data_IF_893325143472
#
_entry.id   IF_893325143472
#
_cell.length_a   1.000
_cell.length_b   1.000
_cell.length_c   1.000
_cell.angle_alpha   90.00
_cell.angle_beta   90.00
_cell.angle_gamma   90.00
#
_symmetry.space_group_name_H-M   'P 1'
#
loop_
_entity.id
_entity.type
_entity.pdbx_description
1 polymer ?
#
# COMPACT_ATOMS: atom_id res chain seq x y z
N UNK A 1 40.81 -49.96 57.84
CA UNK A 1 40.42 -48.67 57.55
C UNK A 1 40.21 -48.14 56.01
N UNK A 2 39.17 -48.56 55.28
CA UNK A 2 38.40 -47.93 54.03
C UNK A 2 38.02 -46.52 54.14
N UNK A 3 39.12 -45.56 53.09
CA UNK A 3 38.39 -44.78 52.96
C UNK A 3 37.24 -44.03 51.57
N UNK A 4 36.61 -44.18 51.80
CA UNK A 4 35.40 -43.92 50.57
C UNK A 4 35.21 -42.30 50.38
N UNK A 5 35.89 -41.93 48.58
CA UNK A 5 36.08 -40.69 47.79
C UNK A 5 34.57 -40.36 47.72
N UNK A 6 33.78 -39.90 48.17
CA UNK A 6 32.54 -39.17 47.05
C UNK A 6 33.28 -38.34 45.81
N UNK A 7 32.45 -38.68 44.88
CA UNK A 7 33.45 -37.91 43.46
C UNK A 7 31.56 -36.87 43.23
N UNK A 8 31.65 -35.45 43.41
CA UNK A 8 30.60 -34.97 43.05
C UNK A 8 30.97 -33.86 41.37
N UNK A 9 29.61 -34.72 40.99
CA UNK A 9 29.86 -34.77 39.69
C UNK A 9 28.51 -33.10 39.29
N UNK A 10 29.13 -32.54 38.84
CA UNK A 10 28.74 -31.37 39.07
C UNK A 10 28.13 -31.26 37.37
N UNK A 11 27.17 -31.26 36.92
CA UNK A 11 26.30 -31.38 36.11
C UNK A 11 25.90 -29.63 35.90
N UNK A 12 27.35 -28.93 34.76
CA UNK A 12 26.55 -27.88 34.10
C UNK A 12 25.27 -28.18 33.22
N UNK A 13 23.99 -27.47 33.37
CA UNK A 13 23.26 -27.63 32.63
C UNK A 13 23.43 -26.35 31.78
N UNK A 14 23.88 -26.51 29.89
CA UNK A 14 23.74 -24.95 29.14
C UNK A 14 22.07 -24.84 29.16
N UNK A 15 21.74 -23.88 29.38
CA UNK A 15 20.73 -23.30 29.07
C UNK A 15 20.75 -22.69 28.03
N UNK A 16 19.83 -22.93 26.97
CA UNK A 16 19.74 -22.51 25.30
C UNK A 16 19.14 -20.91 25.19
N UNK A 17 19.61 -20.06 25.87
CA UNK A 17 18.79 -19.18 25.76
C UNK A 17 18.39 -18.44 24.06
N UNK A 18 17.05 -19.15 24.04
CA UNK A 18 16.56 -18.85 22.41
C UNK A 18 17.01 -17.24 22.38
N UNK A 19 17.07 -16.73 21.62
CA UNK A 19 17.14 -15.14 21.32
C UNK A 19 15.65 -15.02 20.36
N UNK A 20 14.83 -14.70 21.37
CA UNK A 20 14.06 -13.92 20.42
C UNK A 20 13.85 -13.09 19.81
N UNK A 21 14.11 -13.19 18.40
CA UNK A 21 13.56 -11.91 17.36
C UNK A 21 12.55 -10.88 17.31
N UNK A 22 12.78 -10.01 18.29
CA UNK A 22 11.72 -9.07 18.15
C UNK A 22 11.64 -8.19 16.98
N UNK A 23 11.09 -8.96 15.84
CA UNK A 23 11.29 -8.22 14.89
C UNK A 23 9.84 -7.27 14.95
N UNK A 24 9.81 -5.79 14.94
CA UNK A 24 8.24 -5.27 15.29
C UNK A 24 8.37 -4.98 13.54
N UNK A 25 7.05 -4.16 13.11
CA UNK A 25 6.75 -4.46 11.62
C UNK A 25 7.57 -3.86 10.53
N UNK A 26 8.35 -4.02 9.65
CA UNK A 26 9.30 -3.61 8.69
C UNK A 26 8.43 -2.81 7.52
N UNK A 27 9.19 -1.87 7.20
CA UNK A 27 8.71 -1.06 6.08
C UNK A 27 8.35 -1.62 4.29
N UNK A 28 7.47 -2.27 4.25
CA UNK A 28 7.11 -3.04 3.15
C UNK A 28 6.92 -2.11 1.61
N UNK A 29 7.36 -2.18 0.59
CA UNK A 29 7.30 -1.38 -0.66
C UNK A 29 6.61 -2.35 -1.73
N UNK A 30 5.92 -1.91 -1.75
CA UNK A 30 5.47 -2.28 -3.94
C UNK A 30 5.49 -1.42 -4.41
N UNK A 31 5.90 -1.69 -5.64
CA UNK A 31 6.10 -1.26 -7.34
C UNK A 31 5.56 -1.76 -8.11
N UNK A 32 4.83 -1.78 -8.94
CA UNK A 32 4.45 -1.76 -10.44
C UNK A 32 4.60 -0.81 -11.43
N UNK A 33 4.58 -1.25 -12.53
CA UNK A 33 4.14 -0.47 -14.07
C UNK A 33 3.81 -1.49 -15.32
N UNK A 34 3.19 -0.24 -15.52
CA UNK A 34 2.50 -1.01 -16.90
C UNK A 34 2.35 -0.14 -17.78
N UNK A 35 3.11 -0.02 -19.34
CA UNK A 35 2.74 0.13 -20.28
C UNK A 35 1.61 0.23 -21.38
N UNK A 36 0.92 1.53 -21.78
CA UNK A 36 -0.37 1.01 -22.36
C UNK A 36 -0.57 1.73 -23.69
N UNK A 37 -1.35 1.62 -24.44
CA UNK A 37 -0.91 1.67 -26.14
C UNK A 37 -2.14 3.30 -26.24
N UNK A 38 -1.12 4.56 -25.58
CA UNK A 38 -2.36 5.37 -25.57
C UNK A 38 -0.91 6.38 -25.25
N UNK A 39 -1.41 7.83 -25.60
CA UNK A 39 0.03 8.82 -24.74
C UNK A 39 -0.28 9.42 -23.57
N UNK A 40 0.87 9.58 -22.94
CA UNK A 40 0.75 10.13 -21.79
C UNK A 40 0.01 10.95 -20.95
N UNK A 41 -0.90 11.89 -22.06
CA UNK A 41 -1.90 13.08 -21.82
C UNK A 41 -3.33 11.87 -21.69
N UNK A 42 -3.40 11.60 -22.66
CA UNK A 42 -4.62 10.63 -22.91
C UNK A 42 -4.92 9.64 -21.24
N UNK A 43 -3.92 9.28 -20.81
CA UNK A 43 -3.76 8.65 -19.64
C UNK A 43 -3.74 9.44 -18.47
N UNK A 44 -3.34 10.55 -18.47
CA UNK A 44 -2.98 11.61 -17.40
C UNK A 44 -4.74 12.49 -17.01
N UNK A 45 -5.50 12.19 -18.09
CA UNK A 45 -6.72 13.34 -18.27
C UNK A 45 -7.21 11.45 -17.63
N UNK A 46 -7.42 10.76 -17.58
CA UNK A 46 -8.13 9.75 -16.73
C UNK A 46 -7.67 9.44 -15.19
N UNK A 47 -6.43 9.17 -14.75
CA UNK A 47 -5.93 8.95 -13.69
C UNK A 47 -5.36 10.05 -13.05
N UNK A 48 -4.80 11.67 -13.50
CA UNK A 48 -4.30 12.60 -12.82
C UNK A 48 -5.24 13.65 -11.86
N UNK A 49 -6.69 13.04 -11.60
CA UNK A 49 -7.35 13.88 -10.89
C UNK A 49 -7.90 13.60 -9.74
N UNK A 50 -7.09 14.02 -8.68
CA UNK A 50 -7.45 13.00 -7.24
C UNK A 50 -8.89 13.51 -6.60
N UNK A 51 -9.89 14.33 -7.36
CA UNK A 51 -11.12 13.92 -6.79
C UNK A 51 -11.51 12.66 -7.78
N UNK A 52 -11.20 12.46 -8.06
CA UNK A 52 -11.83 11.33 -9.00
C UNK A 52 -11.11 9.81 -9.34
N UNK A 53 -11.50 8.98 -8.53
CA UNK A 53 -11.10 7.31 -8.84
C UNK A 53 -11.89 6.44 -9.40
N UNK A 54 -12.60 7.10 -9.99
CA UNK A 54 -14.13 6.03 -11.10
C UNK A 54 -13.33 4.92 -11.81
N UNK A 55 -12.09 5.54 -11.94
CA UNK A 55 -11.04 4.38 -12.73
C UNK A 55 -10.74 3.27 -12.26
N UNK A 56 -10.77 3.28 -11.05
CA UNK A 56 -10.38 2.06 -10.34
C UNK A 56 -11.55 1.12 -10.09
N UNK A 57 -11.67 -0.24 -10.65
CA UNK A 57 -12.76 -1.02 -10.34
C UNK A 57 -12.81 -1.11 -8.62
N UNK A 58 -12.26 -1.20 -7.70
CA UNK A 58 -13.14 -1.53 -7.04
C UNK A 58 -13.27 -0.09 -5.79
N UNK A 59 -13.31 1.00 -6.59
CA UNK A 59 -14.06 2.01 -6.14
C UNK A 59 -15.87 2.18 -6.47
N UNK A 60 -16.22 2.47 -5.56
CA UNK A 60 -17.90 2.75 -6.08
C UNK A 60 -17.99 4.58 -6.13
N UNK A 61 -17.57 5.22 -5.20
CA UNK A 61 -17.34 7.21 -5.38
C UNK A 61 -16.10 7.43 -4.70
N UNK A 62 -16.11 8.78 -5.11
CA UNK A 62 -15.10 9.80 -4.36
C UNK A 62 -15.65 11.07 -4.17
N UNK A 63 -15.71 11.30 -2.34
CA UNK A 63 -15.64 12.32 -1.77
C UNK A 63 -14.48 13.00 -1.70
N UNK A 64 -14.69 14.70 -1.66
CA UNK A 64 -13.35 15.40 -1.34
C UNK A 64 -14.45 15.86 0.40
N UNK A 65 -13.48 15.90 1.19
CA UNK A 65 -13.44 16.46 2.31
C UNK A 65 -12.65 17.61 3.13
N UNK A 66 -13.35 18.29 3.70
CA UNK A 66 -14.52 18.91 3.85
C UNK A 66 -15.11 18.90 2.93
N UNK A 67 -16.83 18.96 2.69
CA UNK A 67 -17.16 19.41 1.33
C UNK A 67 -16.86 21.25 0.91
N UNK A 68 -16.38 21.21 -0.85
CA UNK A 68 -16.07 21.95 -1.15
C UNK A 68 -14.31 22.10 -0.86
N UNK A 69 -13.66 21.51 -0.28
CA UNK A 69 -12.34 21.45 -0.40
C UNK A 69 -11.50 21.46 -1.88
N UNK A 70 -10.37 22.07 -1.84
CA UNK A 70 -9.43 22.23 -2.89
C UNK A 70 -9.24 20.84 -3.46
N UNK A 71 -9.21 20.58 -4.83
CA UNK A 71 -8.56 19.01 -5.21
C UNK A 71 -7.57 19.11 -5.55
N UNK A 72 -6.41 19.99 -4.96
CA UNK A 72 -5.13 19.28 -6.08
C UNK A 72 -4.16 20.87 -5.02
N UNK A 73 -4.55 20.84 -4.18
CA UNK A 73 -3.37 21.88 -2.67
C UNK A 73 -3.24 20.35 -2.59
N UNK A 74 -2.03 20.59 -1.86
CA UNK A 74 -0.97 19.62 -0.88
C UNK A 74 -1.22 19.96 -0.20
N UNK A 75 -1.46 18.90 0.87
CA UNK A 75 -2.01 19.05 2.42
C UNK A 75 -3.58 19.56 2.95
N UNK A 76 -3.83 20.12 1.53
CA UNK A 76 -5.60 20.81 2.52
C UNK A 76 -6.53 19.68 1.27
N UNK A 77 -6.04 18.78 0.38
CA UNK A 77 -7.22 18.22 -0.53
C UNK A 77 -7.01 17.23 0.05
N UNK A 78 -8.11 16.56 0.85
CA UNK A 78 -8.40 15.00 1.37
C UNK A 78 -9.62 14.32 0.61
N UNK A 79 -9.23 12.82 -0.05
CA UNK A 79 -10.79 12.76 -0.44
C UNK A 79 -10.69 10.90 0.26
N UNK A 80 -12.27 10.76 0.46
CA UNK A 80 -12.79 9.80 1.03
C UNK A 80 -13.38 8.94 -0.35
N UNK A 81 -12.84 7.33 -0.58
CA UNK A 81 -12.98 6.45 -1.83
C UNK A 81 -13.78 5.63 -0.29
N UNK A 82 -15.31 5.60 -1.32
CA UNK A 82 -15.88 4.67 -0.77
C UNK A 82 -15.90 3.23 -2.04
N UNK A 83 -15.50 2.40 -1.09
CA UNK A 83 -15.44 0.95 -2.13
C UNK A 83 -16.71 0.12 -1.81
N UNK A 84 -16.73 -0.71 -3.23
CA UNK A 84 -17.36 -1.60 -3.78
C UNK A 84 -17.26 -2.47 -2.76
N UNK A 85 -18.52 -2.91 -2.22
CA UNK A 85 -18.58 -4.32 -1.02
C UNK A 85 -20.17 -5.00 -1.40
N UNK A 86 -20.30 -6.03 -0.65
CA UNK A 86 -21.58 -6.40 -0.84
C UNK A 86 -22.68 -6.28 0.36
N UNK A 87 -21.51 -5.63 1.32
CA UNK A 87 -22.65 -4.94 3.04
C UNK A 87 -21.66 -4.26 3.61
N UNK A 88 -22.11 -2.95 3.69
CA UNK A 88 -21.65 -1.98 4.71
C UNK A 88 -21.16 -0.76 3.44
N UNK A 89 -20.01 -0.05 4.07
CA UNK A 89 -19.64 1.11 3.67
C UNK A 89 -17.89 1.13 3.83
N UNK A 90 -17.32 0.24 3.25
CA UNK A 90 -16.15 0.67 3.55
C UNK A 90 -15.26 1.70 2.58
N UNK A 91 -14.46 2.10 3.63
CA UNK A 91 -13.73 3.91 3.64
C UNK A 91 -12.52 3.67 3.31
N UNK A 92 -11.93 4.38 2.94
CA UNK A 92 -10.30 4.76 2.94
C UNK A 92 -10.07 6.16 2.48
N UNK A 93 -9.50 6.86 3.63
CA UNK A 93 -9.26 8.73 3.31
C UNK A 93 -7.93 9.03 3.42
N UNK A 94 -7.95 9.62 2.35
CA UNK A 94 -6.43 9.98 1.73
C UNK A 94 -6.21 11.30 1.55
N UNK A 95 -4.82 11.97 1.47
CA UNK A 95 -4.51 13.23 2.06
C UNK A 95 -3.26 13.09 0.49
N UNK A 96 -3.70 14.22 -0.14
CA UNK A 96 -2.64 14.60 -1.18
C UNK A 96 -1.42 15.41 -0.56
N UNK A 97 -0.29 14.77 -0.76
CA UNK A 97 0.87 15.56 -0.27
C UNK A 97 1.95 16.13 -1.10
N UNK A 98 1.71 15.53 -2.57
CA UNK A 98 1.90 16.37 -3.77
C UNK A 98 0.87 16.20 -5.04
N UNK A 99 1.34 17.26 -5.63
CA UNK A 99 1.06 17.17 -7.71
C UNK A 99 2.41 17.90 -8.27
N UNK A 100 2.22 17.09 -9.25
CA UNK A 100 2.69 17.69 -10.17
C UNK A 100 2.68 17.37 -11.63
N UNK A 101 1.70 18.55 -12.01
CA UNK A 101 0.98 18.02 -13.49
C UNK A 101 1.75 18.12 -14.90
N UNK A 102 3.39 18.93 -14.55
CA UNK A 102 3.69 19.00 -15.35
C UNK A 102 4.84 17.77 -15.57
N UNK A 103 4.89 16.71 -14.63
CA UNK A 103 5.57 15.82 -14.62
C UNK A 103 4.54 14.23 -14.12
N UNK A 104 3.42 14.63 -14.91
CA UNK A 104 1.76 13.95 -14.97
C UNK A 104 2.36 12.90 -13.52
N UNK A 105 2.09 13.26 -12.33
CA UNK A 105 2.77 13.15 -11.20
C UNK A 105 1.64 13.45 -9.87
N UNK A 106 1.18 12.67 -8.62
CA UNK A 106 0.78 12.80 -7.48
C UNK A 106 1.25 11.68 -6.92
N UNK A 107 1.55 12.56 -5.21
CA UNK A 107 1.74 11.02 -4.21
C UNK A 107 0.61 11.59 -3.12
N UNK A 108 -0.06 10.24 -2.34
CA UNK A 108 -0.64 10.77 -1.43
C UNK A 108 -0.64 9.74 -0.63
N UNK A 109 -1.16 9.98 0.83
CA UNK A 109 -1.09 8.96 2.09
C UNK A 109 -2.43 8.74 2.33
N UNK A 110 -2.79 7.29 3.05
CA UNK A 110 -3.42 7.39 3.75
C UNK A 110 -3.86 7.82 4.95
N UNK A 111 -4.78 8.54 5.50
CA UNK A 111 -5.19 8.87 6.27
C UNK A 111 -6.13 8.03 7.90
N UNK A 112 -7.29 7.48 7.33
CA UNK A 112 -7.66 6.57 8.29
C UNK A 112 -8.30 5.50 7.01
N UNK A 113 -7.53 4.38 7.11
CA UNK A 113 -8.56 2.85 6.54
C UNK A 113 -8.63 2.00 8.39
N UNK A 114 -9.72 0.81 7.88
CA UNK A 114 -9.72 0.32 9.15
C UNK A 114 -9.23 -1.03 8.35
N UNK A 115 -8.36 -1.58 9.49
CA UNK A 115 -7.16 -2.64 8.87
C UNK A 115 -8.14 -4.40 8.09
N UNK A 116 -9.20 -4.41 8.29
CA UNK A 116 -9.91 -5.33 7.68
C UNK A 116 -10.04 -5.06 6.40
N UNK A 117 -10.27 -4.17 5.85
CA UNK A 117 -10.21 -3.36 4.63
C UNK A 117 -8.94 -3.16 3.72
N UNK A 118 -8.10 -2.58 4.46
CA UNK A 118 -6.50 -3.21 3.96
C UNK A 118 -5.81 -2.86 4.74
N UNK A 119 -5.21 -4.09 5.07
CA UNK A 119 -4.38 -4.57 6.47
C UNK A 119 -2.39 -3.91 6.00
N UNK A 120 -2.85 -2.51 6.30
CA UNK A 120 -1.11 -1.83 6.10
C UNK A 120 -1.46 -0.27 7.13
N UNK A 121 -0.96 -0.03 7.61
CA UNK A 121 -0.57 1.41 8.55
C UNK A 121 0.68 2.11 7.72
N UNK A 122 0.16 3.66 8.08
CA UNK A 122 1.57 4.69 7.31
C UNK A 122 1.45 4.73 5.83
N UNK A 123 0.54 3.69 5.21
CA UNK A 123 0.61 4.34 4.12
C UNK A 123 1.04 5.67 3.43
N UNK A 124 2.24 5.43 2.21
CA UNK A 124 1.98 5.78 1.07
C UNK A 124 2.71 5.96 -0.20
N UNK A 125 1.92 6.60 -1.68
CA UNK A 125 1.96 6.23 -2.59
C UNK A 125 2.17 7.16 -3.25
N UNK A 126 2.89 6.99 -4.55
CA UNK A 126 2.74 7.60 -5.73
C UNK A 126 2.30 7.03 -7.22
N UNK A 127 1.64 7.71 -7.87
CA UNK A 127 1.23 7.31 -8.85
C UNK A 127 2.14 8.29 -10.28
N UNK A 128 2.35 8.24 -11.21
CA UNK A 128 3.19 8.69 -12.08
C UNK A 128 2.83 8.38 -13.33
N UNK A 129 2.49 9.30 -14.72
CA UNK A 129 2.48 8.44 -16.21
C UNK A 129 4.11 9.16 -16.72
N UNK A 130 4.50 8.54 -17.42
CA UNK A 130 5.77 9.36 -17.98
C UNK A 130 5.62 8.39 -19.39
N UNK A 131 6.65 9.14 -20.33
CA UNK A 131 6.17 8.93 -22.00
C UNK A 131 7.53 7.59 -22.02
N UNK A 132 7.26 6.92 -22.29
CA UNK A 132 8.21 5.62 -23.02
C UNK A 132 7.60 5.73 -24.89
N UNK A 133 8.68 5.81 -26.00
CA UNK A 133 8.87 6.08 -26.93
C UNK A 133 7.20 6.17 -27.61
N UNK A 134 6.40 7.43 -27.18
CA UNK A 134 5.17 7.58 -27.25
C UNK A 134 4.16 7.28 -26.66
N UNK A 135 3.97 6.25 -25.82
CA UNK A 135 3.32 5.18 -25.02
C UNK A 135 3.12 5.73 -23.53
N UNK A 136 2.36 5.87 -22.81
CA UNK A 136 2.46 5.65 -21.55
C UNK A 136 2.59 4.81 -20.55
N UNK A 137 3.83 5.39 -19.48
CA UNK A 137 4.28 4.42 -19.41
C UNK A 137 3.36 4.76 -17.50
N UNK A 138 2.52 4.20 -17.13
CA UNK A 138 1.84 4.51 -15.44
C UNK A 138 3.24 3.63 -14.56
N UNK A 139 3.31 4.30 -13.46
CA UNK A 139 4.34 3.64 -12.30
C UNK A 139 3.46 4.05 -11.07
N UNK A 140 2.95 2.68 -10.29
CA UNK A 140 2.37 3.35 -9.05
C UNK A 140 3.31 2.56 -8.17
N UNK A 141 3.60 3.12 -6.98
CA UNK A 141 4.69 2.51 -6.14
C UNK A 141 4.04 2.94 -5.08
N UNK A 142 3.89 2.02 -3.62
CA UNK A 142 3.93 2.46 -2.24
C UNK A 142 5.08 1.98 -1.15
N UNK A 143 4.90 2.32 -0.12
CA UNK A 143 5.31 2.17 1.10
C UNK A 143 4.78 2.07 2.37
N UNK A 144 4.34 1.32 3.37
CA UNK A 144 4.03 0.98 4.14
C UNK A 144 4.38 -0.05 5.50
N UNK A 145 3.42 0.16 6.18
CA UNK A 145 3.79 -1.02 7.68
C UNK A 145 2.40 -2.07 7.11
N UNK A 146 2.52 -3.74 7.66
CA UNK A 146 1.62 -4.36 8.00
C UNK A 146 0.45 -3.62 9.43
N UNK A 147 -0.49 -4.67 8.69
CA UNK A 147 -1.71 -3.75 9.81
C UNK A 147 -1.78 -3.94 10.82
N UNK A 148 -0.77 -4.90 11.52
CA UNK A 148 -0.05 -5.75 13.33
C UNK A 148 0.90 -4.55 13.73
N UNK A 149 0.82 -3.61 14.32
CA UNK A 149 2.03 -2.76 14.68
C UNK A 149 3.04 -3.99 15.68
N UNK A 150 2.52 -5.14 16.55
CA UNK A 150 3.32 -5.94 17.40
C UNK A 150 3.81 -6.88 17.08
N UNK A 151 4.98 -7.73 17.50
CA UNK A 151 5.32 -9.03 17.37
C UNK A 151 4.21 -9.89 17.09
N UNK A 152 4.22 -10.83 16.61
CA UNK A 152 4.07 -12.59 16.19
C UNK A 152 2.44 -11.93 15.37
N UNK A 153 2.30 -10.86 14.38
CA UNK A 153 0.88 -10.60 14.07
C UNK A 153 0.28 -11.95 13.55
N UNK A 154 -1.09 -12.09 13.39
CA UNK A 154 -2.15 -12.79 12.82
C UNK A 154 -1.72 -12.85 11.06
N UNK A 155 -2.09 -13.70 10.81
CA UNK A 155 -1.87 -14.25 9.40
C UNK A 155 -2.04 -12.81 8.65
N UNK A 156 -3.63 -12.63 8.46
CA UNK A 156 -4.28 -11.99 8.04
C UNK A 156 -3.56 -10.05 8.04
N UNK A 157 -2.86 -9.79 8.96
CA UNK A 157 -1.79 -8.70 9.72
C UNK A 157 -0.28 -8.85 9.67
N UNK A 158 0.10 -10.09 9.01
CA UNK A 158 1.42 -9.98 8.78
C UNK A 158 1.96 -9.16 7.54
N UNK A 159 3.43 -8.72 7.42
CA UNK A 159 3.73 -7.94 6.23
C UNK A 159 2.97 -8.95 4.79
N UNK A 160 3.05 -10.25 4.56
CA UNK A 160 2.83 -10.62 3.45
C UNK A 160 1.49 -10.62 3.09
N UNK A 161 0.46 -10.39 4.06
CA UNK A 161 -0.66 -9.91 3.76
C UNK A 161 -0.92 -8.37 3.12
N UNK A 162 -0.35 -7.60 4.06
CA UNK A 162 0.02 -6.15 3.53
C UNK A 162 0.55 -6.11 1.90
N UNK A 163 1.76 -6.69 1.45
CA UNK A 163 2.38 -6.58 0.11
C UNK A 163 1.26 -7.25 -0.62
N UNK A 164 0.60 -8.45 -0.19
CA UNK A 164 -0.61 -8.92 -1.53
C UNK A 164 -2.07 -8.22 -1.46
N UNK A 165 -2.15 -7.38 -0.19
CA UNK A 165 -3.45 -6.91 -0.52
C UNK A 165 -2.73 -5.53 -1.43
N UNK A 166 -2.19 -4.66 -1.31
CA UNK A 166 -1.64 -3.31 -2.21
C UNK A 166 -1.53 -4.12 -3.14
N UNK A 167 -0.40 -5.17 -3.61
CA UNK A 167 -0.46 -5.48 -4.48
C UNK A 167 -1.26 -5.74 -5.64
N UNK A 168 -2.52 -6.60 -5.04
CA UNK A 168 -4.14 -6.49 -5.74
C UNK A 168 -4.58 -5.51 -6.20
N UNK A 169 -4.96 -4.43 -5.24
CA UNK A 169 -5.00 -2.97 -5.53
C UNK A 169 -4.19 -2.93 -7.02
N UNK A 170 -3.17 -2.36 -6.74
CA UNK A 170 -2.27 -2.21 -8.32
C UNK A 170 -2.75 -2.50 -9.31
N UNK A 171 -2.65 -4.28 -9.18
CA UNK A 171 -3.00 -4.63 -10.65
C UNK A 171 -4.46 -4.75 -11.17
N UNK A 172 -5.44 -4.21 -10.04
CA UNK A 172 -7.16 -4.34 -10.29
C UNK A 172 -6.99 -2.98 -10.98
N UNK A 173 -6.60 -1.87 -10.73
CA UNK A 173 -6.37 -0.52 -11.11
C UNK A 173 -5.29 -0.65 -12.60
N UNK A 174 -4.27 -1.38 -12.89
CA UNK A 174 -3.85 -1.52 -13.73
C UNK A 174 -4.24 -2.60 -14.76
N UNK A 175 -4.83 -3.42 -14.84
CA UNK A 175 -6.23 -4.54 -15.46
C UNK A 175 -7.25 -3.04 -15.88
N UNK A 176 -7.80 -2.85 -15.51
CA UNK A 176 -8.87 -1.96 -15.84
C UNK A 176 -8.37 -0.87 -16.59
N UNK A 177 -6.81 -0.24 -16.49
CA UNK A 177 -6.47 0.78 -17.67
C UNK A 177 -5.76 0.02 -19.17
N UNK A 178 -5.57 -1.41 -18.78
CA UNK A 178 -5.13 -2.17 -20.31
C UNK A 178 -6.30 -2.39 -20.78
N UNK A 179 -7.45 -2.49 -20.27
CA UNK A 179 -8.65 -2.92 -20.70
C UNK A 179 -9.02 -1.72 -21.63
N UNK A 180 -9.29 -0.28 -21.06
CA UNK A 180 -9.15 0.97 -21.75
C UNK A 180 -8.39 1.40 -22.69
N UNK A 181 -7.00 1.20 -22.58
CA UNK A 181 -6.40 1.68 -22.99
C UNK A 181 -5.41 1.19 -24.22
N UNK A 182 -5.69 -0.84 -24.07
CA UNK A 182 -4.75 -1.46 -24.85
C UNK A 182 -3.51 -1.10 -23.67
N UNK A 183 -2.69 -2.40 -23.51
CA UNK A 183 -1.62 -2.88 -23.04
C UNK A 183 -0.42 -3.00 -23.87
N UNK A 184 0.48 -2.51 -23.84
CA UNK A 184 1.40 -2.82 -25.06
C UNK A 184 2.29 -3.98 -24.59
N UNK A 185 3.06 -5.00 -25.48
CA UNK A 185 3.93 -6.17 -24.87
C UNK A 185 5.01 -6.00 -25.17
#
# INVERSE_FOLDING_TARGET
MLKAMFGLTLAAGMALASTASAHGPSRQKTQMTITLDASPTEVWEVIGHFDDMSWHPAVASTEMTPEGAPVDVPDESTRVLHLKAESGDPTITEQLMKIDPDKMMYKYMITDVAVEVLPVTNYSATLQVSDKDGKAEVLWKGGYYRGFPNNDPPEELNDDAAVAAVTAIYQAGFDALAERFGKVE
#
